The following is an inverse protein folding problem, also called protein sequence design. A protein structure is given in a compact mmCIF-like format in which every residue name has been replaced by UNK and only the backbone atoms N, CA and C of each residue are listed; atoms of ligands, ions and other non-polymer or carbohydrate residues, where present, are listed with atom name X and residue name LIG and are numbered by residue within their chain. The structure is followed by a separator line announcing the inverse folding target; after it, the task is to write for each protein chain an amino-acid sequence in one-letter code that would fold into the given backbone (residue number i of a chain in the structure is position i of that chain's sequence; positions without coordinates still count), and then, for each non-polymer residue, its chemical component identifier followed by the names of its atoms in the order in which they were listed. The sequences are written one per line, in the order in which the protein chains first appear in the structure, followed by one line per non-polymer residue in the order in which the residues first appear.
data_IF_693722864707
#
_entry.id   IF_693722864707
#
_cell.length_a   1.000
_cell.length_b   1.000
_cell.length_c   1.000
_cell.angle_alpha   90.00
_cell.angle_beta   90.00
_cell.angle_gamma   90.00
#
_symmetry.space_group_name_H-M   'P 1'
#
loop_
_entity.id
_entity.type
_entity.pdbx_description
1 polymer ?
#
# COMPACT_ATOMS: atom_id res chain seq x y z
N UNK A 1 0.58 -6.26 -32.02
CA UNK A 1 0.77 -4.95 -31.51
C UNK A 1 0.33 -4.86 -30.15
N UNK A 2 0.58 -5.31 -28.97
CA UNK A 2 0.15 -5.59 -27.55
C UNK A 2 -0.76 -4.53 -27.51
N UNK A 3 -1.97 -5.22 -26.65
CA UNK A 3 -2.51 -4.09 -26.52
C UNK A 3 -1.97 -3.04 -24.86
N UNK A 4 -2.42 -2.01 -25.10
CA UNK A 4 -2.33 -0.81 -23.95
C UNK A 4 -2.18 -1.72 -22.55
N UNK A 5 -1.54 -1.80 -21.77
CA UNK A 5 -1.38 -2.11 -20.10
C UNK A 5 -2.23 -0.89 -19.32
N UNK A 6 -2.72 -1.47 -18.80
CA UNK A 6 -4.01 -0.94 -17.81
C UNK A 6 -2.79 -0.11 -16.74
N UNK A 7 -3.25 1.50 -16.60
CA UNK A 7 -2.51 2.07 -15.59
C UNK A 7 -3.60 2.04 -14.18
N UNK A 8 -2.52 1.65 -13.22
CA UNK A 8 -2.97 1.40 -11.56
C UNK A 8 -2.47 3.13 -10.99
N UNK A 9 -3.64 3.50 -10.65
CA UNK A 9 -3.57 4.55 -9.47
C UNK A 9 -3.14 4.37 -8.19
N UNK A 10 -1.81 4.81 -8.02
CA UNK A 10 -1.38 4.53 -6.16
C UNK A 10 -1.48 5.75 -5.61
N UNK A 11 -2.11 5.63 -4.29
CA UNK A 11 -1.88 6.40 -3.19
C UNK A 11 -0.91 6.27 -2.11
N UNK A 12 -0.12 7.28 -1.84
CA UNK A 12 1.08 6.85 -0.95
C UNK A 12 0.70 7.67 0.47
N UNK A 13 0.42 6.84 1.48
CA UNK A 13 0.18 7.43 2.85
C UNK A 13 1.56 7.31 3.53
N UNK A 14 2.09 8.63 3.81
CA UNK A 14 3.58 8.94 4.43
C UNK A 14 4.67 9.06 3.02
N UNK A 15 5.34 9.84 3.60
CA UNK A 15 6.66 9.91 2.71
C UNK A 15 8.44 10.47 3.54
N UNK A 16 8.18 9.29 4.68
CA UNK A 16 9.37 9.60 5.13
C UNK A 16 10.60 8.14 4.95
N UNK A 17 11.14 7.87 5.77
CA UNK A 17 12.21 7.20 4.92
C UNK A 17 12.08 6.32 4.14
N UNK A 18 11.25 5.25 4.47
CA UNK A 18 10.70 4.35 4.10
C UNK A 18 9.81 4.66 2.64
N UNK A 19 8.73 5.53 2.98
CA UNK A 19 7.26 6.21 1.87
C UNK A 19 8.82 6.58 0.69
N UNK A 20 9.46 7.41 0.94
CA UNK A 20 9.96 8.37 -0.35
C UNK A 20 10.77 7.38 -1.06
N UNK A 21 11.17 6.35 -0.57
CA UNK A 21 12.15 4.83 -1.24
C UNK A 21 11.07 4.25 -2.43
N UNK A 22 9.87 3.85 -1.74
CA UNK A 22 8.68 2.70 -2.33
C UNK A 22 8.85 4.12 -2.97
N UNK A 23 8.39 5.78 -3.44
CA UNK A 23 8.30 6.28 -4.41
C UNK A 23 8.78 6.28 -5.26
N UNK A 24 10.07 5.85 -5.06
CA UNK A 24 11.30 6.43 -6.19
C UNK A 24 11.68 4.85 -6.33
N UNK A 25 11.27 3.84 -6.12
CA UNK A 25 11.34 2.32 -6.66
C UNK A 25 10.13 2.84 -8.23
N UNK A 26 8.88 3.22 -7.31
CA UNK A 26 7.73 2.84 -8.34
C UNK A 26 7.90 3.78 -9.76
N UNK A 27 8.60 5.09 -9.48
CA UNK A 27 8.69 6.06 -10.57
C UNK A 27 10.11 5.98 -11.52
N UNK A 28 11.04 4.99 -10.79
CA UNK A 28 12.09 4.67 -11.39
C UNK A 28 12.35 3.18 -12.46
N UNK A 29 11.52 2.50 -11.86
CA UNK A 29 11.40 1.07 -12.07
C UNK A 29 9.94 0.29 -12.79
N UNK A 30 8.95 1.71 -13.28
CA UNK A 30 8.04 2.07 -14.07
C UNK A 30 7.78 0.76 -14.80
N UNK A 31 8.87 0.50 -15.89
CA UNK A 31 8.94 -0.42 -17.10
C UNK A 31 8.78 -2.18 -16.42
N UNK A 32 9.77 -1.69 -15.06
CA UNK A 32 10.17 -3.28 -14.96
C UNK A 32 8.83 -3.73 -14.03
N UNK A 33 8.28 -3.03 -12.94
CA UNK A 33 7.23 -3.37 -12.69
C UNK A 33 5.82 -3.65 -13.81
N UNK A 34 5.25 -3.29 -14.86
CA UNK A 34 4.59 -3.05 -15.88
C UNK A 34 5.21 -4.17 -16.39
N UNK A 35 6.14 -4.59 -17.09
CA UNK A 35 6.54 -5.75 -17.41
C UNK A 35 6.14 -7.06 -16.54
N UNK A 36 6.30 -7.22 -14.93
CA UNK A 36 5.87 -8.26 -14.04
C UNK A 36 4.51 -8.77 -14.06
N UNK A 37 3.51 -7.21 -13.16
CA UNK A 37 2.23 -7.56 -13.03
C UNK A 37 1.41 -7.16 -14.13
N UNK A 38 1.65 -6.55 -15.63
CA UNK A 38 1.02 -6.81 -16.53
C UNK A 38 0.30 -5.39 -16.47
N UNK A 39 0.40 -4.73 -15.51
CA UNK A 39 -0.12 -3.51 -15.27
C UNK A 39 1.23 -2.25 -14.79
N UNK A 40 0.74 -0.76 -15.35
CA UNK A 40 1.86 0.41 -15.19
C UNK A 40 1.20 0.92 -13.74
N UNK A 41 2.12 1.16 -12.80
CA UNK A 41 1.64 1.79 -11.14
C UNK A 41 1.77 3.32 -11.64
N UNK A 42 1.29 3.70 -11.14
CA UNK A 42 1.61 5.24 -11.42
C UNK A 42 1.10 6.19 -10.08
N UNK A 43 1.81 6.71 -8.87
CA UNK A 43 1.99 7.76 -7.96
C UNK A 43 0.89 8.32 -8.64
N UNK A 44 -0.23 8.71 -7.69
CA UNK A 44 -0.79 10.02 -7.91
C UNK A 44 -1.12 10.99 -7.22
N UNK A 45 -1.19 10.49 -6.00
CA UNK A 45 -1.03 11.32 -4.69
C UNK A 45 0.06 10.83 -3.55
N UNK A 46 0.11 11.45 -2.76
CA UNK A 46 1.24 11.40 -1.46
C UNK A 46 0.52 12.20 -0.29
N UNK A 47 0.11 11.46 0.93
CA UNK A 47 -0.34 12.42 1.81
C UNK A 47 0.90 12.44 2.72
N UNK A 48 1.23 13.51 3.12
CA UNK A 48 2.50 13.83 4.15
C UNK A 48 1.56 14.79 4.90
N UNK A 49 2.23 15.48 6.52
CA UNK A 49 1.59 16.21 7.54
C UNK A 49 1.83 17.47 7.11
N UNK A 50 3.09 17.87 6.24
CA UNK A 50 3.42 18.95 5.78
C UNK A 50 4.19 19.25 4.24
N UNK A 51 3.88 19.62 3.36
CA UNK A 51 3.81 19.80 2.06
C UNK A 51 5.26 20.63 1.83
N UNK A 52 5.86 21.29 2.92
CA UNK A 52 6.94 21.99 2.81
C UNK A 52 7.70 21.55 3.05
N UNK A 53 7.74 20.07 3.98
CA UNK A 53 8.82 19.95 4.91
C UNK A 53 9.66 19.16 4.23
N UNK A 54 11.06 19.05 4.15
CA UNK A 54 12.16 18.25 3.59
C UNK A 54 12.29 16.87 3.58
N UNK A 55 12.75 16.64 2.42
CA UNK A 55 13.00 15.04 2.77
C UNK A 55 13.79 14.58 1.97
N UNK A 56 14.30 13.38 2.44
CA UNK A 56 15.34 12.45 1.70
C UNK A 56 15.46 12.18 0.32
N UNK A 57 14.51 12.22 -0.24
CA UNK A 57 14.28 12.37 -1.61
C UNK A 57 13.37 12.83 -2.59
N UNK A 58 13.55 13.62 -3.57
CA UNK A 58 12.95 14.48 -4.17
C UNK A 58 11.52 13.92 -4.52
N UNK A 59 10.31 14.13 -3.86
CA UNK A 59 8.92 13.56 -4.87
C UNK A 59 8.32 14.96 -5.47
N UNK A 60 7.77 14.92 -6.78
CA UNK A 60 7.43 16.38 -6.94
C UNK A 60 6.22 16.75 -6.18
N UNK A 61 5.91 18.21 -6.21
CA UNK A 61 4.91 18.89 -5.00
C UNK A 61 3.64 18.75 -5.59
N UNK A 62 3.37 18.24 -7.04
CA UNK A 62 2.78 18.56 -7.07
C UNK A 62 1.53 17.09 -6.85
N UNK A 63 2.49 16.28 -6.50
CA UNK A 63 1.75 14.41 -5.86
C UNK A 63 1.78 14.97 -4.12
N UNK A 64 2.34 16.05 -3.54
CA UNK A 64 1.72 16.21 -2.27
C UNK A 64 0.71 16.36 -1.80
N UNK A 65 0.03 15.87 -0.58
CA UNK A 65 -1.24 16.47 -0.07
C UNK A 65 -1.10 15.87 1.25
N UNK A 66 -2.21 17.41 2.06
CA UNK A 66 -2.76 17.26 3.34
C UNK A 66 -3.88 16.15 3.33
N UNK A 67 -4.20 16.27 2.81
CA UNK A 67 -5.98 15.74 2.57
C UNK A 67 -5.68 14.21 2.43
N UNK A 68 -6.33 13.46 3.26
CA UNK A 68 -6.63 12.00 2.75
C UNK A 68 -7.45 11.13 1.89
N UNK A 69 -8.27 12.21 1.73
CA UNK A 69 -9.55 11.97 0.82
C UNK A 69 -8.69 12.10 -0.82
N UNK A 70 -8.04 12.86 -1.09
CA UNK A 70 -7.22 13.15 -2.56
C UNK A 70 -6.24 11.93 -2.53
N UNK A 71 -5.33 11.41 -1.31
CA UNK A 71 -5.09 10.34 -1.42
C UNK A 71 -5.22 8.94 -1.36
N UNK A 72 -6.16 8.77 -1.37
CA UNK A 72 -7.39 7.70 -1.22
C UNK A 72 -8.49 7.47 -2.25
N UNK A 73 -9.17 8.06 -2.05
CA UNK A 73 -10.35 7.81 -3.14
C UNK A 73 -10.38 8.04 -4.09
N UNK A 74 -10.80 7.05 -4.94
CA UNK A 74 -10.83 6.85 -6.80
C UNK A 74 -9.00 6.29 -7.06
N UNK A 75 -8.12 5.80 -6.10
CA UNK A 75 -7.08 4.93 -6.12
C UNK A 75 -7.43 3.42 -6.50
N UNK A 76 -6.49 2.52 -7.02
CA UNK A 76 -6.55 1.37 -7.61
C UNK A 76 -6.00 0.57 -6.45
N UNK A 77 -5.39 1.46 -5.41
CA UNK A 77 -4.39 0.78 -4.56
C UNK A 77 -3.58 2.04 -3.76
N UNK A 78 -4.10 1.29 -2.35
CA UNK A 78 -2.88 2.50 -1.08
C UNK A 78 -2.04 2.07 -0.44
N UNK A 79 -0.34 2.71 -0.36
CA UNK A 79 0.17 1.53 0.08
C UNK A 79 0.45 2.89 1.44
N UNK A 80 0.09 2.59 2.71
CA UNK A 80 0.41 2.76 4.08
C UNK A 80 2.12 2.55 4.56
N UNK A 81 2.55 3.90 4.63
CA UNK A 81 3.62 4.00 5.36
C UNK A 81 3.70 4.76 6.29
N UNK A 82 2.61 4.69 7.06
CA UNK A 82 2.60 6.18 8.03
C UNK A 82 3.35 5.76 9.42
N UNK A 83 2.72 4.48 9.82
CA UNK A 83 3.32 3.69 10.97
C UNK A 83 2.73 4.34 12.26
N UNK A 84 2.43 3.92 13.60
CA UNK A 84 1.14 3.88 14.40
C UNK A 84 -0.13 3.01 14.31
N UNK A 85 -1.31 3.52 15.24
CA UNK A 85 -2.06 2.75 15.15
C UNK A 85 -2.99 3.99 14.54
N UNK A 86 -3.23 5.34 14.86
CA UNK A 86 -3.77 6.25 14.70
C UNK A 86 -3.46 7.34 13.92
N UNK A 87 -3.22 7.42 12.97
CA UNK A 87 -4.49 7.86 11.87
C UNK A 87 -4.85 6.89 10.58
N UNK A 88 -3.06 5.87 10.55
CA UNK A 88 -3.40 5.00 9.69
C UNK A 88 -4.60 4.33 9.46
N UNK A 89 -5.22 3.68 11.14
CA UNK A 89 -6.47 2.56 11.08
C UNK A 89 -7.44 3.00 10.57
N UNK A 90 -7.61 4.99 10.49
CA UNK A 90 -8.47 5.29 10.13
C UNK A 90 -8.39 5.41 8.22
N UNK A 91 -7.44 5.52 8.04
CA UNK A 91 -6.87 5.92 6.39
C UNK A 91 -7.26 4.15 5.69
N UNK A 92 -6.77 3.54 6.28
CA UNK A 92 -6.45 1.95 5.75
C UNK A 92 -8.30 1.10 6.17
N UNK A 93 -8.59 1.79 7.07
CA UNK A 93 -10.32 1.45 6.69
C UNK A 93 -10.84 2.19 5.87
N UNK A 94 -10.77 3.77 5.58
CA UNK A 94 -11.42 4.20 4.44
C UNK A 94 -11.05 3.33 3.41
N UNK A 95 -9.74 2.84 2.72
CA UNK A 95 -9.53 2.36 1.51
C UNK A 95 -9.88 1.24 1.27
N UNK A 96 -10.51 -0.23 2.29
CA UNK A 96 -10.78 -0.77 2.67
C UNK A 96 -12.35 -0.86 1.87
N UNK A 97 -12.82 -0.29 2.71
CA UNK A 97 -14.09 0.08 2.67
C UNK A 97 -14.75 0.71 1.24
N UNK A 98 -14.17 1.44 0.89
CA UNK A 98 -14.16 1.66 -0.55
C UNK A 98 -14.12 0.31 -1.80
N UNK A 99 -13.58 -0.77 -1.07
CA UNK A 99 -13.22 -1.60 -1.99
C UNK A 99 -11.72 -1.62 -3.28
N UNK A 100 -11.37 -0.51 -2.57
CA UNK A 100 -9.50 -0.17 -3.16
C UNK A 100 -8.51 -0.92 -1.80
N UNK A 101 -7.65 -1.93 -2.58
CA UNK A 101 -7.10 -3.04 -2.18
C UNK A 101 -5.81 -1.89 -0.98
N UNK A 102 -4.62 -2.66 -0.39
CA UNK A 102 -4.02 -1.61 0.59
C UNK A 102 -2.71 -2.98 0.47
N UNK A 103 -1.81 -2.24 0.49
CA UNK A 103 -0.24 -2.73 1.22
C UNK A 103 -0.01 -1.43 2.42
N UNK A 104 0.31 -2.52 3.24
CA UNK A 104 0.60 -1.99 4.67
C UNK A 104 2.14 -2.45 5.20
N UNK A 105 2.84 -1.35 5.39
CA UNK A 105 4.11 -2.18 6.48
C UNK A 105 3.85 -1.94 8.05
N UNK A 106 2.96 -2.02 8.54
CA UNK A 106 2.25 -1.32 9.82
C UNK A 106 2.12 -2.50 10.87
N UNK A 107 3.41 -2.87 11.23
CA UNK A 107 2.99 -3.85 12.32
C UNK A 107 2.29 -3.60 13.31
N UNK A 108 2.51 -2.49 13.97
CA UNK A 108 1.20 -2.33 14.94
C UNK A 108 0.02 -2.37 14.79
N UNK A 109 -0.37 -1.22 13.76
CA UNK A 109 -2.01 -1.87 13.25
C UNK A 109 -2.28 -3.22 13.15
N UNK A 110 -1.57 -3.57 12.27
CA UNK A 110 -1.89 -5.59 11.91
C UNK A 110 -2.09 -6.20 13.62
N UNK A 111 -1.22 -5.98 14.48
CA UNK A 111 -1.53 -6.48 15.66
C UNK A 111 -2.12 -5.98 16.58
N UNK A 112 -2.57 -5.28 16.52
CA UNK A 112 -4.01 -4.31 17.07
C UNK A 112 -5.40 -4.89 16.49
N UNK A 113 -5.88 -4.17 15.31
CA UNK A 113 -6.46 -4.04 14.47
C UNK A 113 -6.57 -5.35 13.12
N UNK A 114 -5.63 -5.99 13.21
CA UNK A 114 -5.89 -7.14 11.73
C UNK A 114 -7.17 -7.81 11.77
N UNK A 115 -7.54 -8.46 12.23
CA UNK A 115 -9.03 -9.08 12.19
C UNK A 115 -9.93 -8.05 11.71
N UNK A 116 -9.90 -7.09 12.37
CA UNK A 116 -11.18 -5.92 11.56
C UNK A 116 -10.46 -5.39 10.42
N UNK A 117 -9.29 -5.34 9.71
CA UNK A 117 -8.97 -4.78 8.99
C UNK A 117 -9.40 -5.71 7.15
N UNK A 118 -9.31 -6.91 8.03
CA UNK A 118 -9.69 -8.48 7.21
C UNK A 118 -10.78 -8.28 6.86
N UNK A 119 -11.39 -8.08 7.92
CA UNK A 119 -12.98 -8.20 7.94
C UNK A 119 -13.35 -7.31 6.72
N UNK A 120 -13.05 -6.15 6.64
CA UNK A 120 -13.64 -4.59 5.86
C UNK A 120 -12.62 -4.89 4.66
N UNK A 121 -11.54 -5.81 4.43
CA UNK A 121 -11.21 -6.14 3.00
C UNK A 121 -12.11 -6.70 1.95
N UNK A 122 -12.26 -8.21 3.35
CA UNK A 122 -13.34 -9.23 2.41
C UNK A 122 -14.26 -9.06 2.38
N UNK A 123 -15.07 -7.90 3.11
CA UNK A 123 -16.84 -7.55 3.06
C UNK A 123 -16.59 -6.89 1.54
N UNK A 124 -15.78 -5.48 1.19
CA UNK A 124 -15.59 -4.41 -0.11
C UNK A 124 -15.00 -5.65 -1.16
N UNK A 125 -14.59 -6.74 -1.49
CA UNK A 125 -13.52 -6.90 -2.61
C UNK A 125 -12.33 -6.39 -2.90
N UNK A 126 -11.65 -6.01 -1.80
CA UNK A 126 -10.34 -5.74 -1.53
C UNK A 126 -9.45 -6.23 -1.19
N UNK A 127 -8.14 -6.34 -1.40
CA UNK A 127 -7.35 -7.10 -0.79
C UNK A 127 -6.49 -6.31 0.12
N UNK A 128 -5.68 -7.13 1.21
CA UNK A 128 -4.85 -6.26 2.49
C UNK A 128 -3.48 -7.48 2.19
N UNK A 129 -2.60 -6.51 1.83
CA UNK A 129 -1.65 -6.77 1.93
C UNK A 129 -0.38 -6.35 2.75
N UNK A 130 0.25 -7.61 3.43
CA UNK A 130 1.13 -6.63 4.43
C UNK A 130 2.74 -7.85 4.56
N UNK A 131 3.03 -7.93 3.69
CA UNK A 131 4.22 -9.20 3.90
C UNK A 131 5.24 -8.53 4.44
N UNK A 132 5.51 -6.74 4.69
CA UNK A 132 6.58 -6.22 4.80
C UNK A 132 6.53 -5.93 5.99
N UNK A 133 5.23 -5.92 6.67
CA UNK A 133 5.02 -5.75 8.39
C UNK A 133 5.47 -7.09 8.85
N UNK A 134 4.84 -8.23 8.37
CA UNK A 134 5.42 -9.34 9.06
C UNK A 134 7.26 -9.82 9.02
N UNK A 135 7.46 -9.74 8.06
CA UNK A 135 8.98 -10.39 7.83
C UNK A 135 9.92 -9.56 7.40
N UNK A 136 9.57 -7.82 6.91
CA UNK A 136 10.00 -7.97 5.37
C UNK A 136 10.74 -7.75 3.81
N UNK A 137 11.72 -8.51 4.16
CA UNK A 137 11.74 -8.73 2.41
C UNK A 137 11.19 -10.48 2.53
N UNK A 138 10.95 -11.08 3.70
CA UNK A 138 11.19 -12.53 3.85
C UNK A 138 9.69 -12.99 3.51
N UNK A 139 8.76 -13.53 2.19
CA UNK A 139 7.61 -13.98 2.01
C UNK A 139 6.83 -14.79 2.97
N UNK A 140 7.15 -14.80 4.20
CA UNK A 140 6.70 -15.71 4.83
C UNK A 140 5.49 -15.94 5.00
N UNK A 141 4.51 -14.94 4.44
CA UNK A 141 2.84 -14.71 4.29
C UNK A 141 2.44 -15.52 3.49
N UNK A 142 3.18 -15.31 2.31
CA UNK A 142 2.72 -16.01 1.09
C UNK A 142 3.30 -17.42 1.34
N UNK A 143 4.54 -17.63 1.45
CA UNK A 143 4.86 -19.02 2.10
C UNK A 143 3.69 -20.23 2.59
N UNK A 144 3.49 -19.20 3.18
CA UNK A 144 2.14 -20.18 4.24
C UNK A 144 0.97 -20.20 3.77
N UNK A 145 0.66 -19.41 3.18
CA UNK A 145 -1.09 -19.03 2.41
C UNK A 145 -0.78 -20.23 1.00
N UNK A 146 0.36 -20.21 0.44
CA UNK A 146 0.17 -20.99 -0.50
C UNK A 146 0.57 -22.38 -0.54
N UNK A 147 1.77 -22.78 -0.01
CA UNK A 147 2.11 -23.96 0.26
C UNK A 147 1.72 -25.18 1.34
N UNK A 148 0.72 -24.09 2.42
CA UNK A 148 0.08 -25.39 3.32
C UNK A 148 -1.35 -24.65 3.29
N UNK A 149 -1.75 -23.94 2.06
CA UNK A 149 -3.49 -24.12 1.93
C UNK A 149 -4.14 -25.72 2.45
N UNK A 150 -3.51 -26.63 2.18
CA UNK A 150 -4.12 -28.18 1.81
C UNK A 150 -3.58 -28.61 3.28
N UNK A 151 -2.97 -28.17 4.32
CA UNK A 151 -2.04 -28.45 5.30
C UNK A 151 -3.11 -28.31 6.39
N UNK A 152 -3.50 -28.75 7.68
CA UNK A 152 -3.83 -28.19 9.10
C UNK A 152 -2.55 -28.29 9.91
N UNK A 153 -2.16 -26.90 10.60
CA UNK A 153 -1.00 -26.22 11.02
C UNK A 153 -1.73 -26.58 12.36
N UNK A 154 -1.31 -27.33 13.24
CA UNK A 154 -1.73 -27.62 14.77
C UNK A 154 -0.29 -26.84 15.94
N UNK A 155 -0.69 -25.80 16.77
CA UNK A 155 -0.17 -25.21 17.30
C UNK A 155 0.64 -26.85 18.27
#
# INVERSE_FOLDING_TARGET
MSAPRPVLGVGVLGAGTVGSQVIRILQSSREDFAARSGAEMEVRRVLVRNVDAPRDSPIDRELLTTDPAEAIDGMDLVVELIGGIEPARTFVLRALTQGISVVTGNKALLAAHGPELYEAAASNDADLYYEAAVAGAVPVVYGLRESLAGDRVTT
#
